data_IF_112882791856
#
_entry.id   IF_112882791856
#
_cell.length_a   1.000
_cell.length_b   1.000
_cell.length_c   1.000
_cell.angle_alpha   90.00
_cell.angle_beta   90.00
_cell.angle_gamma   90.00
#
_symmetry.space_group_name_H-M   'P 1'
#
loop_
_entity.id
_entity.type
_entity.pdbx_description
1 polymer ?
#
# COMPACT_ATOMS: atom_id res chain seq x y z
N UNK A 1 -7.33 -7.87 -20.21
CA UNK A 1 -7.28 -9.89 -19.99
C UNK A 1 -9.21 -10.25 -19.69
N UNK A 2 -8.83 -11.51 -20.23
CA UNK A 2 -10.59 -12.36 -19.85
C UNK A 2 -10.68 -12.81 -18.96
N UNK A 3 -11.91 -12.82 -18.39
CA UNK A 3 -12.08 -13.25 -16.99
C UNK A 3 -11.68 -15.11 -17.27
N UNK A 4 -11.27 -15.44 -16.19
CA UNK A 4 -10.98 -16.87 -16.11
C UNK A 4 -12.42 -17.86 -15.35
N UNK A 5 -12.74 -18.83 -15.73
CA UNK A 5 -13.79 -19.54 -15.61
C UNK A 5 -13.73 -19.93 -13.91
N UNK A 6 -14.52 -19.56 -12.95
CA UNK A 6 -14.44 -19.71 -12.18
C UNK A 6 -14.41 -20.70 -11.18
N UNK A 7 -14.91 -21.90 -12.06
CA UNK A 7 -14.04 -23.49 -11.53
C UNK A 7 -12.50 -24.00 -11.75
N UNK A 8 -11.91 -22.81 -12.78
CA UNK A 8 -10.48 -23.32 -13.56
C UNK A 8 -9.50 -23.30 -11.79
N UNK A 9 -8.83 -24.10 -12.27
CA UNK A 9 -7.58 -24.41 -11.53
C UNK A 9 -6.57 -22.81 -11.43
N UNK A 10 -6.94 -22.24 -12.50
CA UNK A 10 -6.00 -20.77 -12.53
C UNK A 10 -6.84 -19.90 -11.52
N UNK A 11 -8.05 -19.76 -12.12
CA UNK A 11 -8.71 -18.47 -11.00
C UNK A 11 -8.21 -18.97 -9.83
N UNK A 12 -8.68 -20.46 -9.30
CA UNK A 12 -8.28 -20.49 -7.53
C UNK A 12 -7.25 -19.96 -6.96
N UNK A 13 -5.95 -20.39 -7.97
CA UNK A 13 -4.29 -19.93 -7.76
C UNK A 13 -4.28 -18.68 -7.65
N UNK A 14 -4.60 -18.15 -8.82
CA UNK A 14 -4.87 -16.20 -8.83
C UNK A 14 -5.82 -16.03 -7.60
N UNK A 15 -6.78 -16.17 -6.86
CA UNK A 15 -7.24 -15.76 -6.13
C UNK A 15 -6.48 -16.16 -4.39
N UNK A 16 -6.06 -17.20 -4.57
CA UNK A 16 -5.55 -17.86 -3.43
C UNK A 16 -3.73 -17.06 -2.87
N UNK A 17 -3.31 -16.51 -4.17
CA UNK A 17 -2.27 -15.80 -3.92
C UNK A 17 -2.05 -14.43 -4.30
N UNK A 18 -3.20 -13.59 -4.89
CA UNK A 18 -3.15 -12.60 -5.21
C UNK A 18 -2.06 -11.29 -4.35
N UNK A 19 -1.61 -11.57 -3.07
CA UNK A 19 -1.25 -10.86 -2.44
C UNK A 19 0.27 -11.11 -3.10
N UNK A 20 0.80 -11.95 -3.48
CA UNK A 20 2.38 -12.33 -3.88
C UNK A 20 2.34 -11.34 -5.05
N UNK A 21 1.34 -11.52 -5.92
CA UNK A 21 1.16 -10.35 -7.08
C UNK A 21 1.71 -9.05 -6.66
N UNK A 22 1.34 -8.56 -5.85
CA UNK A 22 1.41 -7.24 -5.13
C UNK A 22 2.16 -7.56 -3.83
N UNK A 23 2.82 -8.03 -3.77
CA UNK A 23 4.26 -8.09 -2.75
C UNK A 23 5.62 -7.82 -3.95
N UNK A 24 6.77 -6.77 -2.98
CA UNK A 24 7.93 -6.48 -3.75
C UNK A 24 8.64 -7.50 -3.44
N UNK A 25 9.08 -7.98 -4.99
CA UNK A 25 10.18 -8.96 -5.58
C UNK A 25 11.09 -9.29 -4.74
N UNK A 26 11.94 -8.25 -4.13
CA UNK A 26 12.61 -8.53 -3.49
C UNK A 26 12.77 -9.19 -2.31
N UNK A 27 11.89 -8.99 -1.70
CA UNK A 27 10.91 -9.26 -0.32
C UNK A 27 10.65 -10.83 -0.29
N UNK A 28 10.39 -11.32 -1.65
CA UNK A 28 10.19 -12.62 -1.93
C UNK A 28 10.82 -13.52 -0.93
N UNK A 29 10.02 -14.52 0.10
CA UNK A 29 10.81 -15.45 1.18
C UNK A 29 11.45 -16.75 -0.17
N UNK A 30 12.33 -17.07 0.04
CA UNK A 30 12.76 -18.42 -0.73
C UNK A 30 12.41 -19.91 0.19
N UNK A 31 11.77 -20.06 0.92
CA UNK A 31 11.23 -21.07 2.07
C UNK A 31 10.59 -21.80 1.40
N UNK A 32 11.11 -23.01 0.86
CA UNK A 32 10.00 -23.95 0.04
C UNK A 32 8.76 -24.21 1.30
N UNK A 33 7.23 -24.45 0.85
CA UNK A 33 6.16 -24.87 1.79
C UNK A 33 5.41 -25.67 0.65
N UNK A 34 4.98 -26.82 1.34
CA UNK A 34 3.85 -27.70 0.52
C UNK A 34 2.64 -26.94 -0.06
N UNK A 35 1.59 -26.45 -0.97
CA UNK A 35 1.23 -25.52 -1.16
C UNK A 35 -0.14 -26.40 -1.99
N UNK A 36 -1.25 -27.02 -1.27
CA UNK A 36 -2.21 -27.86 -1.78
C UNK A 36 -2.72 -26.99 -3.02
N UNK A 37 -2.82 -26.15 -3.09
CA UNK A 37 -3.35 -25.27 -4.71
C UNK A 37 -2.71 -26.12 -6.00
N UNK A 38 -1.05 -25.98 -5.57
CA UNK A 38 -0.38 -27.14 -6.53
C UNK A 38 -0.16 -28.06 -6.43
N UNK A 39 -0.35 -28.96 -4.92
CA UNK A 39 0.33 -30.22 -5.02
C UNK A 39 1.79 -30.53 -4.94
N UNK A 40 2.22 -29.57 -4.19
CA UNK A 40 3.91 -29.63 -5.02
C UNK A 40 4.61 -28.66 -3.30
N UNK A 41 5.74 -28.73 -2.97
CA UNK A 41 6.42 -28.02 -2.08
C UNK A 41 7.06 -26.52 -3.15
N UNK A 42 6.69 -25.36 -2.86
CA UNK A 42 7.21 -24.28 -3.70
C UNK A 42 7.52 -22.88 -2.88
N UNK A 43 8.28 -22.49 -3.41
CA UNK A 43 8.76 -21.15 -3.14
C UNK A 43 7.74 -19.73 -3.31
N UNK A 44 7.71 -18.94 -2.86
CA UNK A 44 6.58 -17.51 -3.54
C UNK A 44 6.97 -17.50 -4.69
N UNK A 45 8.69 -17.32 -4.97
CA UNK A 45 8.67 -16.72 -6.00
C UNK A 45 8.35 -17.92 -7.81
N UNK A 46 8.61 -19.23 -7.03
CA UNK A 46 8.13 -20.39 -8.37
C UNK A 46 6.73 -20.35 -8.53
N UNK A 47 6.11 -19.91 -7.32
CA UNK A 47 3.96 -19.71 -7.54
C UNK A 47 3.90 -18.13 -8.10
N UNK A 48 4.67 -16.97 -8.11
CA UNK A 48 4.54 -16.12 -8.58
C UNK A 48 4.48 -16.40 -10.12
N UNK A 49 5.94 -16.93 -10.52
CA UNK A 49 6.21 -17.11 -11.59
C UNK A 49 4.92 -18.08 -12.56
N UNK A 50 4.42 -18.87 -12.18
CA UNK A 50 3.22 -19.29 -12.16
C UNK A 50 2.48 -19.07 -12.07
N UNK A 51 1.56 -18.12 -11.76
CA UNK A 51 0.80 -16.93 -11.77
C UNK A 51 0.87 -15.84 -12.84
N UNK A 52 2.53 -15.67 -13.55
CA UNK A 52 2.41 -14.63 -14.35
C UNK A 52 1.72 -15.29 -15.66
N UNK A 53 3.29 -16.49 -15.62
CA UNK A 53 2.58 -17.23 -17.28
C UNK A 53 0.80 -17.62 -17.38
N UNK A 54 -0.10 -17.69 -16.70
CA UNK A 54 -1.29 -17.60 -17.00
C UNK A 54 -1.78 -16.24 -17.79
N UNK A 55 -0.76 -15.25 -17.76
CA UNK A 55 -1.36 -14.15 -19.07
C UNK A 55 0.02 -13.18 -19.36
N UNK A 56 -0.12 -12.72 -20.82
CA UNK A 56 1.03 -11.74 -20.66
C UNK A 56 0.88 -10.46 -20.34
N UNK A 57 0.10 -9.78 -20.42
CA UNK A 57 -0.83 -8.78 -20.07
C UNK A 57 -0.60 -8.55 -18.38
N UNK A 58 -0.59 -9.79 -17.55
CA UNK A 58 -0.80 -9.84 -16.56
C UNK A 58 0.95 -9.86 -15.88
N UNK A 59 1.68 -10.47 -16.58
CA UNK A 59 3.34 -10.18 -16.21
C UNK A 59 3.64 -8.44 -17.09
N UNK A 60 3.29 -8.27 -18.05
CA UNK A 60 3.84 -6.76 -18.21
C UNK A 60 3.06 -5.93 -17.32
N UNK A 61 2.14 -5.82 -16.80
CA UNK A 61 1.52 -5.21 -15.53
C UNK A 61 1.82 -5.38 -14.52
N UNK A 62 2.52 -6.57 -13.93
CA UNK A 62 3.15 -7.05 -12.99
C UNK A 62 4.73 -6.01 -12.76
N UNK A 63 4.97 -6.18 -14.10
CA UNK A 63 6.87 -5.67 -14.40
C UNK A 63 6.88 -4.25 -13.72
N UNK A 64 6.22 -3.37 -14.99
CA UNK A 64 5.76 -2.34 -14.60
C UNK A 64 5.43 -1.60 -12.80
N UNK A 65 4.40 -2.40 -12.60
CA UNK A 65 4.25 -2.12 -11.47
C UNK A 65 5.34 -2.48 -10.08
N UNK A 66 6.36 -3.63 -10.65
CA UNK A 66 7.35 -3.52 -9.54
C UNK A 66 8.30 -2.36 -9.87
N UNK A 67 8.63 -1.72 -11.31
CA UNK A 67 9.40 -1.22 -11.62
C UNK A 67 9.20 0.75 -10.64
N UNK A 68 7.70 0.78 -11.03
CA UNK A 68 7.25 1.82 -10.08
C UNK A 68 7.20 2.23 -8.72
N UNK A 69 7.05 0.65 -8.32
CA UNK A 69 7.35 0.31 -6.42
C UNK A 69 8.94 0.42 -6.29
N UNK A 70 9.87 0.42 -7.58
CA UNK A 70 11.07 0.52 -6.89
C UNK A 70 11.80 2.13 -6.70
N UNK A 71 11.48 2.27 -7.65
CA UNK A 71 11.78 4.05 -8.09
C UNK A 71 11.21 4.70 -6.78
N UNK A 72 10.12 3.95 -6.14
CA UNK A 72 9.46 4.67 -5.12
C UNK A 72 10.57 4.56 -3.97
N UNK A 73 10.05 3.59 -3.26
CA UNK A 73 10.77 2.21 -2.13
C UNK A 73 12.50 3.26 -2.26
N UNK A 74 13.11 3.75 -3.67
CA UNK A 74 14.54 4.49 -3.86
C UNK A 74 14.69 5.88 -3.27
N UNK A 75 13.36 6.63 -3.82
CA UNK A 75 12.77 7.74 -3.73
C UNK A 75 13.69 8.55 -4.68
N UNK A 76 13.41 7.88 -5.99
CA UNK A 76 13.69 8.44 -7.37
C UNK A 76 12.92 8.81 -7.84
N UNK A 77 12.24 10.08 -7.19
CA UNK A 77 11.06 10.37 -8.21
C UNK A 77 11.07 11.03 -9.68
N UNK A 78 12.18 11.35 -9.86
CA UNK A 78 12.43 11.74 -11.73
C UNK A 78 12.20 9.86 -12.40
N UNK A 79 12.90 9.21 -11.99
CA UNK A 79 12.80 7.98 -12.73
C UNK A 79 11.23 7.63 -12.37
N UNK A 80 10.38 8.06 -11.20
CA UNK A 80 9.15 6.81 -11.32
C UNK A 80 8.49 8.04 -12.27
N UNK A 81 8.32 9.43 -12.41
CA UNK A 81 7.11 9.72 -13.26
C UNK A 81 7.70 9.84 -14.23
N UNK A 82 9.27 10.17 -14.81
CA UNK A 82 9.43 9.37 -16.49
C UNK A 82 8.85 8.08 -16.73
N UNK A 83 8.83 7.49 -15.86
CA UNK A 83 8.11 5.82 -15.88
C UNK A 83 6.90 6.24 -16.43
N UNK A 84 6.16 7.04 -15.43
CA UNK A 84 4.39 7.33 -15.78
C UNK A 84 4.18 7.73 -17.04
N UNK A 85 5.15 8.89 -17.67
CA UNK A 85 4.97 10.26 -18.76
C UNK A 85 5.02 9.19 -19.75
N UNK A 86 6.66 8.16 -20.15
CA UNK A 86 6.38 7.07 -20.79
C UNK A 86 5.39 6.24 -21.16
N UNK A 87 4.98 5.86 -19.80
CA UNK A 87 3.79 4.21 -20.55
C UNK A 87 2.22 4.95 -20.31
N UNK A 88 1.80 6.17 -19.86
CA UNK A 88 0.64 6.27 -20.00
C UNK A 88 -0.47 6.49 -21.38
N UNK A 89 0.47 6.47 -22.23
CA UNK A 89 -0.83 6.63 -23.44
C UNK A 89 -0.86 4.90 -24.00
N UNK A 90 0.02 3.80 -23.56
CA UNK A 90 -0.01 2.37 -23.63
C UNK A 90 -0.75 1.44 -22.93
N UNK A 91 -0.33 2.13 -21.54
CA UNK A 91 -1.14 1.28 -20.29
C UNK A 91 -2.88 1.11 -20.27
N UNK A 92 -3.29 0.53 -19.65
CA UNK A 92 -4.36 -0.30 -19.78
C UNK A 92 -5.51 0.72 -18.86
N UNK A 93 -6.18 1.68 -19.24
CA UNK A 93 -7.40 2.57 -18.56
C UNK A 93 -7.22 2.51 -17.35
N UNK A 94 -7.34 1.36 -16.60
CA UNK A 94 -7.31 1.46 -15.00
C UNK A 94 -6.02 2.03 -14.40
N UNK A 95 -4.91 2.10 -14.66
CA UNK A 95 -3.66 2.60 -14.64
C UNK A 95 -3.65 3.79 -14.82
N UNK A 96 -4.23 4.39 -16.25
CA UNK A 96 -4.44 5.72 -16.94
C UNK A 96 -4.80 6.46 -15.67
N UNK A 97 -5.94 6.30 -15.27
CA UNK A 97 -6.56 7.18 -14.28
C UNK A 97 -5.38 7.45 -13.01
N UNK A 98 -4.98 6.40 -12.43
CA UNK A 98 -4.37 6.55 -11.23
C UNK A 98 -2.84 7.21 -11.98
N UNK A 99 -2.39 7.38 -12.84
CA UNK A 99 -1.31 7.89 -13.40
C UNK A 99 -1.88 9.17 -13.76
N UNK A 100 -2.41 9.66 -13.61
CA UNK A 100 -2.78 10.83 -14.18
C UNK A 100 -3.53 11.61 -12.75
N UNK A 101 -3.94 11.10 -11.87
CA UNK A 101 -3.75 11.39 -10.37
C UNK A 101 -2.47 11.52 -10.36
N UNK A 102 -1.56 10.84 -9.97
CA UNK A 102 0.13 11.43 -9.70
C UNK A 102 0.48 12.50 -10.79
N UNK A 103 0.34 12.61 -12.05
CA UNK A 103 1.01 13.93 -12.71
C UNK A 103 0.34 14.68 -11.99
N UNK A 104 -0.65 15.13 -11.84
CA UNK A 104 -1.80 16.38 -11.48
C UNK A 104 -1.04 16.53 -10.14
N UNK A 105 -0.74 15.67 -8.97
CA UNK A 105 -0.30 16.07 -7.65
C UNK A 105 1.34 15.86 -7.74
N UNK A 106 1.82 15.75 -9.02
CA UNK A 106 3.33 15.32 -8.81
C UNK A 106 4.40 15.63 -7.85
N UNK A 107 4.22 17.58 -7.64
CA UNK A 107 4.81 18.28 -6.40
C UNK A 107 4.54 17.57 -5.30
N UNK A 108 3.71 17.42 -4.56
CA UNK A 108 3.38 16.76 -3.37
C UNK A 108 3.29 15.54 -2.78
N UNK A 109 3.81 14.48 -3.94
CA UNK A 109 4.61 13.07 -4.65
C UNK A 109 6.10 13.57 -3.94
N UNK A 110 6.71 14.36 -4.97
CA UNK A 110 8.08 14.98 -4.88
C UNK A 110 8.26 14.82 -3.58
N UNK A 111 7.66 15.89 -3.19
CA UNK A 111 8.20 16.34 -1.85
C UNK A 111 8.13 15.65 -0.38
N UNK A 112 6.88 14.29 -0.52
CA UNK A 112 6.34 13.04 -0.17
C UNK A 112 7.94 12.46 -0.05
N UNK A 113 8.16 12.16 -1.37
CA UNK A 113 10.06 11.11 -1.42
C UNK A 113 10.88 12.48 -0.84
N UNK A 114 10.91 13.13 -0.97
CA UNK A 114 12.28 13.69 -0.53
C UNK A 114 12.30 14.28 1.00
N UNK A 115 11.22 14.51 1.55
CA UNK A 115 11.47 14.52 2.89
C UNK A 115 11.03 13.32 3.92
N UNK A 116 11.69 13.62 5.03
CA UNK A 116 11.77 12.42 5.91
C UNK A 116 10.42 12.48 6.65
N UNK A 117 9.86 13.23 6.79
CA UNK A 117 8.17 13.34 7.61
C UNK A 117 7.45 12.56 7.31
N UNK A 118 7.42 12.00 8.56
CA UNK A 118 6.19 10.72 8.46
C UNK A 118 4.88 11.17 9.10
N UNK A 119 3.84 10.64 8.37
CA UNK A 119 2.36 10.77 8.49
C UNK A 119 2.28 10.08 9.75
N UNK A 120 3.14 9.13 10.32
CA UNK A 120 2.99 8.54 11.83
C UNK A 120 1.96 9.48 13.21
N UNK A 121 2.73 10.99 12.91
CA UNK A 121 2.35 11.30 14.33
C UNK A 121 0.34 12.21 14.23
N UNK A 122 0.27 12.43 13.07
CA UNK A 122 -0.85 12.95 12.32
C UNK A 122 -1.86 11.84 12.29
N UNK A 123 -1.35 10.69 12.00
CA UNK A 123 -2.57 9.44 11.68
C UNK A 123 -2.82 9.04 13.15
N UNK A 124 -1.86 8.76 13.89
CA UNK A 124 -2.22 8.89 15.12
C UNK A 124 -2.86 9.46 15.99
N UNK A 125 -2.82 11.35 15.87
CA UNK A 125 -3.75 12.30 16.13
C UNK A 125 -5.53 11.97 15.60
N UNK A 126 -5.45 11.67 14.53
CA UNK A 126 -6.71 10.97 13.67
C UNK A 126 -7.22 10.07 14.54
N UNK A 127 -6.55 9.01 14.98
CA UNK A 127 -7.11 7.88 15.72
C UNK A 127 -7.89 7.83 16.96
N UNK A 128 -7.18 8.89 17.34
CA UNK A 128 -7.85 9.88 18.97
C UNK A 128 -8.58 10.33 18.67
N UNK A 129 -8.71 11.23 17.65
CA UNK A 129 -10.28 12.10 17.20
C UNK A 129 -11.35 10.98 16.91
N UNK A 130 -10.86 9.71 16.07
CA UNK A 130 -11.99 8.99 15.51
C UNK A 130 -12.34 8.17 16.84
N UNK A 131 -11.51 8.07 17.52
CA UNK A 131 -12.22 6.82 19.04
C UNK A 131 -12.48 7.78 19.74
N UNK A 132 -12.57 9.29 20.24
CA UNK A 132 -13.27 10.27 20.75
C UNK A 132 -14.56 10.09 20.13
N UNK A 133 -14.59 10.62 18.87
CA UNK A 133 -16.04 10.30 17.93
C UNK A 133 -16.65 9.50 18.06
N UNK A 134 -15.94 8.16 18.19
CA UNK A 134 -17.33 7.22 18.71
C UNK A 134 -17.53 6.58 19.84
N UNK A 135 -16.57 7.17 20.63
CA UNK A 135 -17.00 6.73 22.03
C UNK A 135 -18.16 8.15 22.60
N UNK A 136 -18.39 8.68 21.86
CA UNK A 136 -19.33 9.93 22.11
C UNK A 136 -20.96 9.94 21.25
N UNK A 137 -21.70 9.79 22.33
CA UNK A 137 -23.37 9.97 21.36
C UNK A 137 -23.61 11.57 20.81
N UNK A 138 -22.43 11.83 20.22
CA UNK A 138 -22.57 13.28 19.62
C UNK A 138 -22.17 14.61 20.70
N UNK A 139 -22.02 15.04 20.17
CA UNK A 139 -21.50 16.67 20.41
C UNK A 139 -22.65 17.49 19.92
N UNK A 140 -23.20 18.60 20.60
CA UNK A 140 -24.09 18.98 20.56
C UNK A 140 -22.99 20.94 20.05
N UNK A 141 -22.24 20.48 20.78
CA UNK A 141 -20.88 22.36 20.48
C UNK A 141 -19.32 21.65 20.15
N UNK A 142 -19.03 21.99 18.94
CA UNK A 142 -17.58 21.41 18.58
C UNK A 142 -16.62 22.57 19.58
N UNK A 143 -16.96 23.34 20.42
CA UNK A 143 -15.52 24.18 21.01
C UNK A 143 -15.73 22.35 22.66
N UNK A 144 -16.45 21.63 22.49
CA UNK A 144 -16.49 20.85 23.86
C UNK A 144 -16.13 19.42 22.60
N UNK A 145 -16.08 18.97 21.88
CA UNK A 145 -15.59 18.53 21.40
C UNK A 145 -14.07 18.39 20.88
N UNK A 146 -13.92 20.03 20.23
CA UNK A 146 -11.92 20.59 20.27
C UNK A 146 -11.64 20.39 21.93
N UNK A 147 -12.25 20.55 22.79
CA UNK A 147 -11.66 20.76 23.85
C UNK A 147 -11.65 18.88 24.76
N UNK A 148 -12.15 18.12 24.37
CA UNK A 148 -12.12 17.15 24.98
C UNK A 148 -10.70 15.99 23.72
N UNK A 149 -10.35 16.31 22.88
CA UNK A 149 -9.61 16.01 22.19
C UNK A 149 -8.26 16.94 22.58
N UNK A 150 -8.11 18.26 22.53
CA UNK A 150 -7.20 18.97 23.66
C UNK A 150 -6.74 18.34 24.88
N UNK A 151 -7.60 17.63 25.65
CA UNK A 151 -7.28 17.00 27.27
C UNK A 151 -6.94 15.92 26.89
N UNK A 152 -7.39 14.86 25.86
CA UNK A 152 -6.56 13.48 25.92
C UNK A 152 -5.41 13.98 24.84
N UNK A 153 -5.08 14.58 24.51
CA UNK A 153 -3.77 14.53 23.67
C UNK A 153 -2.90 15.00 24.53
N UNK A 154 -3.07 15.81 25.83
CA UNK A 154 -2.27 16.13 26.84
C UNK A 154 -2.38 15.40 27.57
N UNK A 155 -3.07 14.71 27.65
CA UNK A 155 -2.68 13.31 28.52
C UNK A 155 -2.08 12.35 28.17
N UNK A 156 -2.32 12.11 27.00
CA UNK A 156 -1.27 11.02 26.38
C UNK A 156 0.24 11.72 26.39
N UNK A 157 0.48 12.71 25.91
CA UNK A 157 1.94 13.43 26.35
C UNK A 157 2.17 13.58 27.68
N UNK A 158 1.95 13.67 28.66
CA UNK A 158 1.84 13.78 29.79
C UNK A 158 2.57 12.06 30.37
N UNK A 159 1.55 11.07 29.67
CA UNK A 159 1.98 9.93 29.89
C UNK A 159 3.18 9.29 29.44
N UNK A 160 3.63 9.80 28.25
CA UNK A 160 4.75 9.48 27.39
C UNK A 160 5.86 9.98 27.80
N UNK A 161 5.65 11.49 28.48
CA UNK A 161 7.00 12.16 28.78
C UNK A 161 7.48 11.31 31.09
N UNK A 162 6.65 10.85 31.39
CA UNK A 162 7.18 10.17 32.85
C UNK A 162 7.30 8.77 32.73
N UNK A 163 6.90 8.27 31.54
CA UNK A 163 8.12 6.83 31.09
C UNK A 163 9.18 7.24 30.76
N UNK A 164 9.65 8.43 30.11
CA UNK A 164 10.73 8.94 29.12
C UNK A 164 11.72 9.45 30.48
N UNK A 165 11.05 9.61 31.64
CA UNK A 165 12.02 10.13 32.80
C UNK A 165 12.13 9.46 33.84
N UNK A 166 11.71 8.09 33.77
CA UNK A 166 11.97 6.48 34.27
C UNK A 166 13.03 5.62 34.19
N UNK A 167 13.70 6.40 32.67
CA UNK A 167 15.37 5.58 32.73
C UNK A 167 16.30 7.30 33.12
#
# INVERSE_FOLDING_TARGET
MKQPDRKSHEYRALKCYWKLIQQDSQKLSNKRFYRPTFRMHLTNQEILEKLLSYSQELREHYDLYQLLLFHFQEKQADYFFGLIEETISCVNPIFQTVFKTFLKDKDKSMNALELSYSNAKLEATNNIIKVIKRNTFGFRNFDNFKTRILIALNIKKERANSILSRL
#
